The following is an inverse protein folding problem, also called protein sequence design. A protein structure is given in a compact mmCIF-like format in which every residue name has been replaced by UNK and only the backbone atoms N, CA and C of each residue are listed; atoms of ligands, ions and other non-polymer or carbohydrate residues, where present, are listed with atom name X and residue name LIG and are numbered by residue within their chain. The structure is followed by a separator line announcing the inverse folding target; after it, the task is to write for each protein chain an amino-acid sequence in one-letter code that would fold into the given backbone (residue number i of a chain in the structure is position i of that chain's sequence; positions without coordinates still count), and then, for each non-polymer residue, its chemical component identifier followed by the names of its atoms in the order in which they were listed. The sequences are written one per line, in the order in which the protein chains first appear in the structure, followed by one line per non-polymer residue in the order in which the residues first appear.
data_IF_134047018954
#
_entry.id   IF_134047018954
#
_cell.length_a   1.000
_cell.length_b   1.000
_cell.length_c   1.000
_cell.angle_alpha   90.00
_cell.angle_beta   90.00
_cell.angle_gamma   90.00
#
_symmetry.space_group_name_H-M   'P 1'
#
loop_
_entity.id
_entity.type
_entity.pdbx_description
1 polymer ?
#
# COMPACT_ATOMS: atom_id res chain seq x y z
N UNK A 1 -14.45 -10.16 12.32
CA UNK A 1 -15.24 -10.83 10.98
C UNK A 1 -13.91 -9.58 10.00
N UNK A 2 -13.48 -10.89 9.37
CA UNK A 2 -12.71 -10.32 7.69
C UNK A 2 -14.03 -9.39 6.88
N UNK A 3 -13.28 -8.06 6.92
CA UNK A 3 -14.25 -7.26 5.92
C UNK A 3 -12.97 -6.87 4.86
N UNK A 4 -12.21 -7.72 4.22
CA UNK A 4 -11.50 -7.33 3.45
C UNK A 4 -12.13 -6.54 2.11
N UNK A 5 -13.61 -6.57 2.11
CA UNK A 5 -14.76 -5.94 1.03
C UNK A 5 -15.64 -5.27 1.39
N UNK A 6 -14.97 -4.36 2.75
CA UNK A 6 -16.04 -3.52 2.95
C UNK A 6 -14.76 -1.98 2.14
N UNK A 7 -15.52 -1.31 1.38
CA UNK A 7 -15.52 0.27 0.81
C UNK A 7 -15.11 1.25 1.99
N UNK A 8 -15.71 1.08 3.08
CA UNK A 8 -15.10 1.90 4.18
C UNK A 8 -14.12 1.35 4.72
N UNK A 9 -13.25 -0.06 5.07
CA UNK A 9 -12.50 0.00 5.09
C UNK A 9 -11.12 0.10 4.00
N UNK A 10 -11.69 0.01 2.90
CA UNK A 10 -10.76 0.80 1.80
C UNK A 10 -10.21 1.69 1.98
N UNK A 11 -11.21 2.42 2.06
CA UNK A 11 -11.15 4.19 2.37
C UNK A 11 -10.61 4.43 3.72
N UNK A 12 -10.81 3.80 4.59
CA UNK A 12 -10.17 3.98 5.69
C UNK A 12 -8.35 3.95 5.44
N UNK A 13 -7.99 2.70 5.16
CA UNK A 13 -6.92 2.31 4.63
C UNK A 13 -6.15 3.05 4.17
N UNK A 14 -6.56 3.77 2.58
CA UNK A 14 -6.13 4.63 1.53
C UNK A 14 -5.94 5.77 2.48
N UNK A 15 -6.92 5.96 3.32
CA UNK A 15 -6.61 7.73 3.83
C UNK A 15 -5.50 7.64 5.24
N UNK A 16 -5.42 6.33 5.98
CA UNK A 16 -4.49 6.24 6.49
C UNK A 16 -3.21 6.09 5.93
N UNK A 17 -2.79 4.87 4.74
CA UNK A 17 -1.73 5.21 3.67
C UNK A 17 -0.87 7.01 3.38
N UNK A 18 -1.93 7.35 3.30
CA UNK A 18 -2.32 9.07 2.75
C UNK A 18 -1.56 10.01 3.94
N UNK A 19 -2.21 9.83 5.16
CA UNK A 19 -1.37 10.54 6.65
C UNK A 19 -0.40 9.50 7.11
N UNK A 20 0.19 8.61 6.78
CA UNK A 20 1.56 7.75 6.74
C UNK A 20 2.40 8.66 6.01
N UNK A 21 2.77 8.65 4.36
CA UNK A 21 3.32 8.90 3.71
C UNK A 21 3.27 10.34 3.96
N UNK A 22 2.35 11.26 4.26
CA UNK A 22 2.40 13.00 4.57
C UNK A 22 3.21 13.40 6.18
N UNK A 23 2.60 11.97 7.01
CA UNK A 23 3.74 12.20 8.35
C UNK A 23 5.15 12.29 8.27
N UNK A 24 5.92 12.98 9.56
CA UNK A 24 7.25 12.90 9.93
C UNK A 24 7.49 12.22 10.46
N UNK A 25 6.50 12.06 11.56
CA UNK A 25 7.19 10.98 12.09
C UNK A 25 7.57 10.06 11.84
N UNK A 26 7.15 8.86 10.76
CA UNK A 26 7.09 8.17 9.70
C UNK A 26 8.37 7.70 9.03
N UNK A 27 9.46 7.06 9.82
CA UNK A 27 11.06 7.09 9.13
C UNK A 27 11.01 6.91 7.45
N UNK A 28 11.53 7.35 6.63
CA UNK A 28 11.65 7.23 5.33
C UNK A 28 12.16 6.22 4.49
N UNK A 29 12.84 5.02 5.39
CA UNK A 29 12.82 3.76 4.88
C UNK A 29 11.36 3.20 5.05
N UNK A 30 10.47 3.39 6.21
CA UNK A 30 9.19 3.05 5.76
C UNK A 30 8.49 3.61 5.11
N UNK A 31 8.70 4.24 4.74
CA UNK A 31 8.09 5.11 3.18
C UNK A 31 8.23 4.51 2.20
N UNK A 32 9.47 4.08 1.86
CA UNK A 32 10.91 3.26 1.00
C UNK A 32 9.65 2.17 0.47
N UNK A 33 9.77 1.29 1.82
CA UNK A 33 8.97 0.08 1.46
C UNK A 33 7.54 0.28 1.16
N UNK A 34 6.82 0.73 1.01
CA UNK A 34 5.85 1.20 -0.07
C UNK A 34 6.10 1.57 -1.47
N UNK A 35 6.84 2.74 -1.06
CA UNK A 35 7.12 3.39 -2.96
C UNK A 35 8.05 2.74 -3.94
N UNK A 36 9.04 1.76 -3.24
CA UNK A 36 10.02 0.71 -4.02
C UNK A 36 8.84 -0.37 -4.71
N UNK A 37 8.04 -0.89 -4.08
CA UNK A 37 7.06 -1.79 -5.26
C UNK A 37 6.13 -1.06 -5.75
N UNK A 38 5.59 -0.05 -5.38
CA UNK A 38 5.20 0.89 -6.76
C UNK A 38 5.96 1.62 -7.86
N UNK A 39 7.09 2.06 -7.63
CA UNK A 39 8.00 2.31 -8.28
C UNK A 39 8.84 0.90 -9.72
N UNK A 40 8.78 -0.09 -8.71
CA UNK A 40 9.06 -1.14 -9.47
C UNK A 40 8.00 -1.80 -9.99
N UNK A 41 6.81 -1.66 -10.05
CA UNK A 41 5.19 -1.77 -10.57
C UNK A 41 5.45 -0.80 -12.06
N UNK A 42 5.84 0.17 -11.61
CA UNK A 42 5.39 1.59 -12.88
C UNK A 42 6.24 1.29 -13.72
N UNK A 43 7.88 0.43 -13.49
CA UNK A 43 8.85 0.58 -14.32
C UNK A 43 8.35 -1.16 -15.50
N UNK A 44 8.21 -2.17 -14.78
CA UNK A 44 7.69 -3.19 -15.22
C UNK A 44 6.75 -3.04 -16.76
N UNK A 45 5.68 -2.47 -16.77
CA UNK A 45 5.21 -2.44 -17.95
C UNK A 45 6.08 -1.74 -19.30
N UNK A 46 7.31 -0.82 -18.99
CA UNK A 46 7.80 -0.80 -19.71
C UNK A 46 9.42 -1.81 -20.07
N UNK A 47 9.15 -2.61 -19.28
CA UNK A 47 10.30 -3.58 -19.21
C UNK A 47 9.46 -5.13 -20.14
N UNK A 48 7.51 -5.64 -19.69
CA UNK A 48 7.32 -6.19 -20.06
C UNK A 48 5.88 -5.40 -20.86
N UNK A 49 5.79 -5.82 -21.98
CA UNK A 49 4.50 -5.41 -22.48
C UNK A 49 3.62 -6.77 -22.15
N UNK A 50 2.39 -6.69 -22.11
CA UNK A 50 1.33 -8.04 -21.65
C UNK A 50 1.40 -8.70 -20.80
N UNK A 51 1.48 -8.07 -19.37
CA UNK A 51 0.92 -8.69 -18.32
C UNK A 51 -0.10 -7.78 -17.72
N UNK A 52 -1.44 -8.36 -17.89
CA UNK A 52 -2.35 -7.73 -17.68
C UNK A 52 -2.50 -8.51 -15.84
N UNK A 53 -1.61 -8.14 -15.21
CA UNK A 53 -2.14 -8.29 -13.84
C UNK A 53 -2.61 -6.65 -13.33
N UNK A 54 -3.99 -6.78 -12.94
CA UNK A 54 -5.04 -5.73 -13.13
C UNK A 54 -4.12 -5.03 -11.67
N UNK A 55 -3.56 -3.53 -12.44
CA UNK A 55 -2.58 -3.04 -11.47
C UNK A 55 -3.36 -2.47 -9.74
N UNK A 56 -4.67 -2.94 -9.78
CA UNK A 56 -5.76 -2.72 -8.73
C UNK A 56 -5.51 -3.71 -7.77
N UNK A 57 -5.33 -5.27 -8.38
CA UNK A 57 -5.13 -6.52 -7.49
C UNK A 57 -4.12 -6.37 -6.72
N UNK A 58 -2.37 -5.94 -7.33
CA UNK A 58 -1.30 -5.62 -6.94
C UNK A 58 -1.08 -4.59 -6.10
N UNK A 59 -1.98 -3.31 -5.89
CA UNK A 59 -1.99 -2.75 -5.69
C UNK A 59 -3.15 -2.52 -4.04
N UNK A 60 -4.00 -3.61 -4.01
CA UNK A 60 -4.82 -3.67 -2.82
C UNK A 60 -4.12 -4.63 -2.37
N UNK A 61 -2.94 -5.92 -2.99
CA UNK A 61 -2.56 -6.49 -1.90
C UNK A 61 -1.14 -5.57 -1.15
N UNK A 62 -0.80 -5.07 -1.50
CA UNK A 62 0.68 -4.12 -0.86
C UNK A 62 -0.31 -3.28 -0.03
N UNK A 63 -1.11 -2.55 -0.50
CA UNK A 63 -1.93 -1.60 0.57
C UNK A 63 -2.10 -2.32 1.94
N UNK A 64 -2.99 -3.65 1.54
CA UNK A 64 -3.32 -4.23 2.75
C UNK A 64 -2.27 -4.65 3.89
N UNK A 65 -1.08 -5.10 3.15
CA UNK A 65 0.35 -5.79 3.96
C UNK A 65 1.38 -4.55 4.46
N UNK A 66 0.85 -3.51 4.01
CA UNK A 66 1.44 -2.28 4.53
C UNK A 66 0.73 -1.78 5.40
N UNK A 67 -0.41 -1.96 5.85
CA UNK A 67 -1.59 -1.05 6.40
C UNK A 67 -1.49 -2.28 7.71
N UNK A 68 -1.40 -3.34 7.19
CA UNK A 68 -0.90 -4.68 8.64
C UNK A 68 0.32 -4.50 9.18
N UNK A 69 1.25 -4.03 8.74
CA UNK A 69 2.69 -3.55 8.71
C UNK A 69 2.63 -2.42 10.19
N UNK A 70 2.38 -1.54 9.13
CA UNK A 70 2.37 -0.17 10.11
C UNK A 70 1.64 -0.16 11.36
N UNK A 71 0.17 -0.64 11.32
CA UNK A 71 -0.79 -0.94 12.24
C UNK A 71 -0.16 -1.60 13.05
N UNK A 72 0.83 -2.63 13.23
CA UNK A 72 1.63 -3.72 14.17
C UNK A 72 2.78 -2.73 14.51
N UNK A 73 3.39 -2.18 14.15
CA UNK A 73 4.68 -1.46 14.67
C UNK A 73 4.61 -0.40 15.20
N UNK A 74 3.15 0.40 14.74
CA UNK A 74 3.24 1.77 15.26
C UNK A 74 1.60 1.84 16.31
N UNK A 75 1.51 0.37 16.66
CA UNK A 75 0.14 -0.18 17.36
C UNK A 75 -1.10 0.74 17.32
N UNK A 76 -1.35 1.22 16.08
CA UNK A 76 -2.31 2.04 15.14
C UNK A 76 -3.57 0.64 15.64
N UNK A 77 -4.44 0.91 15.92
CA UNK A 77 -5.56 0.02 16.28
C UNK A 77 -6.78 0.63 15.42
#
# INVERSE_FOLDING_TARGET
MRKLLSLRHWKNTFAFIYKLLMSKEVAVRDKLLFLIPVIVYWVVPDVLPLIPIDDIAFTMIIAEWFAARMGRKYNIS
#
